data_IF_786546550657
#
_entry.id   IF_786546550657
#
_cell.length_a   1.000
_cell.length_b   1.000
_cell.length_c   1.000
_cell.angle_alpha   90.00
_cell.angle_beta   90.00
_cell.angle_gamma   90.00
#
_symmetry.space_group_name_H-M   'P 1'
#
loop_
_entity.id
_entity.type
_entity.pdbx_description
1 polymer ?
#
# COMPACT_ATOMS: atom_id res chain seq x y z
N UNK A 1 -2.16 -1.73 -3.77
CA UNK A 1 -2.66 -1.14 -4.49
C UNK A 1 -4.34 -0.65 -4.36
N UNK A 2 -5.14 -1.31 -4.55
CA UNK A 2 -6.44 -1.08 -4.78
C UNK A 2 -7.24 -1.42 -3.42
N UNK A 3 -6.35 -1.85 -2.54
CA UNK A 3 -6.76 -1.25 -1.12
C UNK A 3 -6.87 0.15 -0.49
N UNK A 4 -6.34 0.74 -1.27
CA UNK A 4 -5.90 2.30 -1.17
C UNK A 4 -6.55 3.08 -1.79
N UNK A 5 -6.81 2.29 -2.96
CA UNK A 5 -8.32 3.06 -4.24
C UNK A 5 -9.31 2.58 -3.10
N UNK A 6 -9.98 1.77 -2.57
CA UNK A 6 -11.08 1.13 -2.31
C UNK A 6 -11.51 1.83 -1.03
N UNK A 7 -10.59 1.99 -0.02
CA UNK A 7 -10.80 2.55 1.04
C UNK A 7 -9.25 3.72 1.43
N UNK A 8 -9.09 5.06 0.67
CA UNK A 8 -8.26 5.82 0.51
C UNK A 8 -8.20 6.26 2.27
N UNK A 9 -9.12 6.55 2.96
CA UNK A 9 -8.90 6.94 4.64
C UNK A 9 -8.10 6.07 4.72
N UNK A 10 -7.78 4.51 4.39
CA UNK A 10 -6.57 3.74 5.24
C UNK A 10 -5.14 4.07 5.11
N UNK A 11 -5.12 4.66 4.36
CA UNK A 11 -3.25 5.35 4.21
C UNK A 11 -3.37 6.83 5.19
N UNK A 12 -4.76 7.40 5.35
CA UNK A 12 -4.79 8.89 6.36
C UNK A 12 -4.69 7.81 7.62
N UNK A 13 -5.54 7.34 7.86
CA UNK A 13 -5.20 6.74 9.82
C UNK A 13 -3.44 5.83 10.11
N UNK A 14 -2.77 5.18 8.32
CA UNK A 14 -1.53 4.67 8.75
C UNK A 14 -0.81 5.64 9.21
N UNK A 15 -0.55 6.95 7.97
CA UNK A 15 0.34 8.07 8.43
C UNK A 15 0.03 8.69 9.63
N UNK A 16 -1.12 8.71 10.24
CA UNK A 16 -1.58 9.84 11.69
C UNK A 16 -1.19 8.47 12.84
N UNK A 17 -1.23 7.63 12.53
CA UNK A 17 -0.52 6.60 13.38
C UNK A 17 1.19 6.48 13.36
N UNK A 18 1.70 6.78 12.20
CA UNK A 18 3.26 6.49 11.91
C UNK A 18 4.04 7.97 12.37
N UNK A 19 3.51 8.71 12.42
CA UNK A 19 3.84 10.02 12.77
C UNK A 19 3.84 10.90 13.90
N UNK A 20 2.72 10.21 14.62
CA UNK A 20 1.65 10.71 15.57
C UNK A 20 1.47 12.12 15.36
N UNK A 21 1.01 11.97 14.51
CA UNK A 21 1.22 13.28 13.48
C UNK A 21 -0.80 13.66 13.78
N UNK A 22 -0.65 14.86 14.63
CA UNK A 22 -2.10 15.75 13.95
C UNK A 22 -1.89 16.08 12.92
N UNK A 23 -2.12 15.16 11.80
CA UNK A 23 -2.36 15.27 10.57
C UNK A 23 -4.09 16.44 10.53
N UNK A 24 -3.65 17.72 10.06
CA UNK A 24 -5.09 18.40 10.51
C UNK A 24 -6.44 17.11 9.91
N UNK A 25 -7.49 17.81 10.14
CA UNK A 25 -8.27 16.54 10.43
C UNK A 25 -8.98 16.62 8.82
N UNK A 26 -9.05 15.12 8.74
CA UNK A 26 -9.14 14.33 7.43
C UNK A 26 -9.82 15.73 6.57
N UNK A 27 -9.37 15.55 4.55
CA UNK A 27 -10.05 16.42 4.17
C UNK A 27 -11.13 15.75 3.77
N UNK A 28 -12.22 16.79 3.23
CA UNK A 28 -13.57 16.63 2.72
C UNK A 28 -13.35 15.58 1.42
N UNK A 29 -12.24 16.18 0.46
CA UNK A 29 -11.52 15.88 -0.44
C UNK A 29 -10.39 14.98 -0.69
N UNK A 30 -10.63 13.59 -1.28
CA UNK A 30 -9.31 12.77 -1.30
C UNK A 30 -9.35 12.97 -2.78
N UNK A 31 -8.70 13.31 -3.47
CA UNK A 31 -8.33 12.70 -5.05
C UNK A 31 -7.27 11.89 -5.36
N UNK A 32 -7.45 11.08 -5.54
CA UNK A 32 -6.50 9.68 -6.59
C UNK A 32 -6.14 10.17 -7.72
N UNK A 33 -4.63 10.57 -7.62
CA UNK A 33 -4.49 10.87 -8.71
C UNK A 33 -3.49 9.72 -9.27
N UNK A 34 -3.83 8.94 -10.05
CA UNK A 34 -2.34 8.09 -10.83
C UNK A 34 -1.53 8.95 -11.25
N UNK A 35 -0.49 9.49 -10.99
CA UNK A 35 0.01 10.61 -11.86
C UNK A 35 0.87 10.16 -12.99
N UNK A 36 0.38 10.00 -13.59
CA UNK A 36 0.82 9.83 -14.99
C UNK A 36 1.48 11.53 -15.48
N UNK A 37 2.42 11.83 -14.99
CA UNK A 37 3.26 12.78 -15.25
C UNK A 37 4.05 12.75 -16.23
N UNK A 38 3.15 12.78 -17.66
CA UNK A 38 3.52 13.72 -19.15
C UNK A 38 4.14 14.63 -19.17
N UNK A 39 5.35 14.77 -18.59
CA UNK A 39 5.59 16.03 -19.19
C UNK A 39 4.97 16.41 -21.38
N UNK A 40 4.89 17.37 -21.42
CA UNK A 40 4.47 17.55 -22.67
C UNK A 40 5.09 16.96 -23.36
N UNK A 41 4.62 15.86 -24.21
CA UNK A 41 4.88 14.63 -24.79
C UNK A 41 5.55 15.05 -26.22
N UNK A 42 5.98 16.83 -26.83
CA UNK A 42 6.09 17.16 -27.59
C UNK A 42 7.87 17.62 -27.40
N UNK A 43 8.22 17.58 -26.22
CA UNK A 43 9.56 17.63 -25.82
C UNK A 43 10.46 16.47 -25.36
N UNK A 44 9.72 15.46 -25.04
CA UNK A 44 10.65 14.30 -24.48
C UNK A 44 9.77 13.03 -25.01
N UNK A 45 10.66 13.10 -26.67
CA UNK A 45 10.05 11.60 -27.23
C UNK A 45 10.63 10.69 -27.11
N UNK A 46 11.30 9.93 -25.86
CA UNK A 46 12.03 8.85 -24.64
C UNK A 46 12.37 8.81 -23.82
N UNK A 47 11.24 9.06 -22.69
CA UNK A 47 11.54 8.94 -21.09
C UNK A 47 10.09 8.09 -21.14
N UNK A 48 10.00 7.27 -20.69
CA UNK A 48 9.03 6.27 -20.01
C UNK A 48 8.35 6.84 -19.07
N UNK A 49 6.68 6.72 -19.05
CA UNK A 49 6.45 7.78 -17.99
C UNK A 49 6.61 7.06 -16.64
N UNK A 50 7.35 8.07 -15.72
CA UNK A 50 7.88 7.80 -14.40
C UNK A 50 5.91 7.54 -13.41
N UNK A 51 5.95 6.76 -13.29
CA UNK A 51 4.59 6.90 -12.56
C UNK A 51 4.69 6.13 -10.95
N UNK A 52 4.30 7.37 -9.89
CA UNK A 52 3.75 6.77 -8.61
C UNK A 52 2.58 5.44 -8.82
N UNK A 53 3.01 4.48 -7.98
CA UNK A 53 1.92 3.74 -7.25
C UNK A 53 0.45 4.31 -6.73
N UNK A 54 0.81 5.04 -6.33
CA UNK A 54 -0.93 6.06 -6.19
C UNK A 54 -0.11 7.26 -5.57
N UNK A 55 -1.03 8.45 -5.81
CA UNK A 55 -0.78 9.90 -5.42
C UNK A 55 -2.11 10.24 -4.69
N UNK A 56 -2.50 10.50 -3.01
CA UNK A 56 -3.22 11.20 -2.93
C UNK A 56 -3.42 12.51 -2.07
N UNK A 57 -3.96 13.64 -2.30
CA UNK A 57 -3.76 14.50 -2.17
C UNK A 57 -5.07 15.05 -1.64
N UNK A 58 -4.71 15.55 0.30
CA UNK A 58 -5.23 15.94 1.14
C UNK A 58 -5.46 17.26 1.23
N UNK A 59 -6.83 17.73 1.16
CA UNK A 59 -6.90 19.12 1.29
C UNK A 59 -7.66 19.74 2.55
N UNK A 60 -7.29 20.59 3.21
CA UNK A 60 -8.14 21.31 4.19
C UNK A 60 -9.33 22.23 3.62
N UNK A 61 -10.15 22.35 3.46
CA UNK A 61 -11.20 23.50 2.20
C UNK A 61 -11.08 24.32 3.75
N UNK A 62 -10.79 24.16 4.61
CA UNK A 62 -10.96 25.37 5.99
C UNK A 62 -9.77 26.63 6.02
N UNK A 63 -8.56 25.71 5.36
CA UNK A 63 -7.58 26.28 5.47
C UNK A 63 -6.58 26.39 4.30
N UNK A 64 -7.05 26.93 2.97
CA UNK A 64 -6.23 26.58 1.34
C UNK A 64 -4.67 25.64 1.31
N UNK A 65 -3.71 26.68 1.90
CA UNK A 65 -2.72 26.36 1.97
C UNK A 65 -2.89 25.00 2.87
N UNK A 66 -3.77 24.22 3.89
CA UNK A 66 -3.53 23.40 4.65
C UNK A 66 -4.12 21.92 4.18
N UNK A 67 -3.05 21.23 4.35
CA UNK A 67 -3.29 19.67 3.50
C UNK A 67 -1.68 18.99 3.75
N UNK A 68 -2.19 17.95 2.85
CA UNK A 68 -0.59 17.42 2.35
C UNK A 68 -0.89 16.36 1.16
N UNK A 69 0.65 16.07 0.54
CA UNK A 69 0.71 14.89 -0.70
C UNK A 69 0.71 13.77 -0.17
N UNK A 70 0.22 12.39 -0.18
CA UNK A 70 0.45 11.59 0.99
C UNK A 70 0.48 10.57 -0.78
N UNK A 71 2.18 10.39 -1.22
CA UNK A 71 2.70 8.91 -2.35
C UNK A 71 2.43 7.74 -1.57
N UNK A 72 1.74 6.48 -1.90
CA UNK A 72 2.22 4.93 -1.62
C UNK A 72 2.56 4.53 -2.66
N UNK A 73 3.55 3.69 -2.18
CA UNK A 73 4.57 3.02 -3.07
C UNK A 73 4.61 1.57 -2.49
N UNK A 74 4.35 0.80 -3.14
CA UNK A 74 4.87 -0.90 -3.01
C UNK A 74 6.48 -1.02 -3.13
N UNK A 75 7.16 -1.63 -1.86
CA UNK A 75 8.20 -2.75 -2.28
C UNK A 75 8.52 -3.90 -2.82
N UNK A 76 8.60 -4.13 -3.96
CA UNK A 76 8.77 -5.35 -4.69
C UNK A 76 10.30 -5.97 -4.94
N UNK A 77 11.41 -5.19 -3.90
CA UNK A 77 12.73 -5.91 -3.65
C UNK A 77 13.51 -4.71 -3.94
N UNK A 78 14.83 -5.21 -3.94
CA UNK A 78 16.02 -3.59 -3.60
C UNK A 78 15.81 -2.98 -5.20
N UNK A 79 15.11 -2.15 -5.74
CA UNK A 79 15.02 -1.22 -7.11
C UNK A 79 16.28 -0.07 -6.66
N UNK A 80 17.05 -0.12 -7.71
CA UNK A 80 18.47 0.77 -7.47
C UNK A 80 17.89 2.41 -7.79
N UNK A 81 17.33 2.20 -9.04
CA UNK A 81 16.85 3.62 -9.81
C UNK A 81 15.73 4.23 -9.32
N UNK A 82 14.63 3.46 -7.55
CA UNK A 82 13.69 3.63 -7.20
C UNK A 82 13.39 5.25 -6.80
N UNK A 83 14.56 5.61 -6.24
CA UNK A 83 14.90 6.84 -5.48
C UNK A 83 14.95 8.30 -7.03
N UNK A 84 15.38 7.84 -7.91
CA UNK A 84 15.21 8.48 -9.00
C UNK A 84 14.13 8.68 -10.02
N UNK A 85 13.40 7.82 -9.84
CA UNK A 85 12.19 7.58 -9.98
C UNK A 85 11.16 8.22 -9.19
N UNK A 86 11.24 8.64 -7.57
CA UNK A 86 10.33 8.83 -6.97
C UNK A 86 11.02 10.08 -7.06
N UNK A 87 12.23 10.79 -7.37
CA UNK A 87 12.55 12.30 -6.84
C UNK A 87 11.96 12.96 -8.31
N UNK A 88 11.91 12.09 -9.61
CA UNK A 88 11.57 12.63 -10.86
C UNK A 88 9.73 13.20 -10.75
N UNK A 89 8.79 12.46 -9.72
CA UNK A 89 7.58 12.77 -9.62
C UNK A 89 7.57 13.88 -8.47
N UNK A 90 8.34 14.11 -7.46
CA UNK A 90 8.49 14.69 -6.40
C UNK A 90 8.32 16.19 -6.90
N UNK A 91 9.62 16.56 -7.83
CA UNK A 91 9.29 17.71 -8.25
C UNK A 91 8.55 18.17 -8.98
N UNK A 92 7.64 17.34 -9.89
CA UNK A 92 6.28 18.01 -10.49
C UNK A 92 5.26 18.24 -9.00
N UNK A 93 4.77 17.07 -8.11
CA UNK A 93 4.59 17.83 -7.19
C UNK A 93 4.72 18.93 -6.01
N UNK A 94 5.60 18.90 -5.87
CA UNK A 94 6.00 20.10 -5.23
C UNK A 94 5.51 21.31 -6.25
N UNK A 95 5.85 21.32 -7.05
CA UNK A 95 5.34 22.53 -7.99
C UNK A 95 4.32 22.62 -8.05
N UNK A 96 3.30 21.69 -8.72
CA UNK A 96 1.81 21.93 -8.53
C UNK A 96 1.32 21.74 -6.96
N UNK A 97 1.15 21.57 -6.68
CA UNK A 97 0.65 21.13 -4.87
C UNK A 97 1.06 21.89 -3.78
N UNK A 98 2.02 22.55 -3.63
CA UNK A 98 2.92 23.17 -2.60
C UNK A 98 2.44 22.88 -1.25
N UNK A 99 2.52 21.52 -0.72
CA UNK A 99 1.79 20.93 0.48
C UNK A 99 3.28 20.29 1.01
N UNK A 100 2.91 19.92 2.30
CA UNK A 100 3.89 18.61 2.64
C UNK A 100 3.60 17.23 1.93
N UNK A 101 4.91 16.85 1.52
CA UNK A 101 4.39 15.60 1.27
C UNK A 101 5.35 14.08 2.13
N UNK A 102 4.18 13.11 2.33
CA UNK A 102 4.26 11.81 2.67
C UNK A 102 4.81 11.37 1.64
N UNK A 103 5.53 10.25 2.12
CA UNK A 103 6.06 9.07 1.16
C UNK A 103 5.85 8.17 2.11
N UNK A 104 4.74 7.10 2.06
CA UNK A 104 4.50 5.38 2.17
C UNK A 104 5.04 4.89 1.72
N UNK A 105 5.58 3.66 1.99
CA UNK A 105 6.70 2.53 1.15
C UNK A 105 5.66 1.42 2.13
N UNK A 106 5.16 0.18 1.44
CA UNK A 106 4.67 -1.21 1.97
C UNK A 106 6.26 -1.64 2.14
N UNK A 107 6.37 -2.44 2.61
CA UNK A 107 7.62 -3.38 3.05
C UNK A 107 7.16 -4.77 3.70
N UNK A 108 7.80 -5.52 2.97
CA UNK A 108 6.91 -7.09 3.68
C UNK A 108 8.45 -7.82 4.30
N UNK A 109 9.99 -7.50 4.29
CA UNK A 109 10.97 -7.88 4.44
C UNK A 109 11.47 -7.06 5.19
N UNK A 110 12.03 -7.41 6.85
CA UNK A 110 12.29 -6.26 7.72
C UNK A 110 13.35 -5.48 6.59
N UNK A 111 14.35 -6.65 6.19
CA UNK A 111 15.76 -5.79 5.74
C UNK A 111 15.36 -4.80 4.53
N UNK A 112 14.21 -4.70 3.69
CA UNK A 112 13.75 -3.73 2.80
C UNK A 112 13.30 -2.36 3.71
N UNK A 113 12.34 -2.76 4.70
CA UNK A 113 12.05 -1.56 5.62
C UNK A 113 13.42 -0.94 6.72
N UNK A 114 14.28 -1.41 7.05
CA UNK A 114 15.50 -1.11 7.57
C UNK A 114 16.05 -0.02 6.45
N UNK A 115 16.34 -0.08 4.99
CA UNK A 115 17.05 0.11 4.15
C UNK A 115 16.24 1.69 3.66
N UNK A 116 14.78 1.39 3.69
CA UNK A 116 13.99 2.78 3.18
C UNK A 116 13.87 3.81 4.73
N UNK A 117 14.01 3.36 5.57
CA UNK A 117 14.35 4.23 6.76
C UNK A 117 15.73 4.89 6.91
N UNK A 118 16.50 4.72 5.87
CA UNK A 118 17.57 5.04 6.16
C UNK A 118 17.28 6.65 4.80
N UNK A 119 16.09 6.80 3.92
CA UNK A 119 15.53 7.77 2.80
C UNK A 119 15.54 9.00 3.64
N UNK A 120 16.28 10.44 3.00
CA UNK A 120 16.17 11.42 3.84
C UNK A 120 15.89 11.74 2.01
N UNK A 121 14.99 13.25 2.28
CA UNK A 121 15.29 13.95 1.01
C UNK A 121 15.20 15.55 1.04
N UNK A 122 16.71 16.12 1.59
CA UNK A 122 16.57 17.58 1.21
C UNK A 122 16.17 18.46 0.48
N UNK A 123 14.97 18.88 0.76
CA UNK A 123 14.11 19.95 -0.26
C UNK A 123 13.54 21.09 0.98
N UNK A 124 13.01 22.13 -0.05
CA UNK A 124 12.35 23.60 0.25
C UNK A 124 11.01 23.13 1.12
N UNK A 125 10.81 21.76 0.96
CA UNK A 125 9.43 20.98 1.01
C UNK A 125 9.50 20.09 2.42
N UNK A 126 9.00 20.23 3.36
CA UNK A 126 8.71 19.09 4.47
C UNK A 126 8.49 18.24 3.96
N UNK A 127 9.49 16.99 3.48
CA UNK A 127 9.45 15.41 3.17
C UNK A 127 9.37 14.54 4.12
N UNK A 128 8.58 13.42 4.51
CA UNK A 128 8.60 12.35 5.36
C UNK A 128 8.47 10.95 4.63
N UNK A 129 9.38 10.14 5.59
CA UNK A 129 9.04 9.00 5.09
C UNK A 129 8.58 7.96 5.91
N UNK A 130 7.56 7.20 5.70
CA UNK A 130 7.13 5.82 6.66
C UNK A 130 7.21 4.60 6.04
N UNK A 131 7.22 3.79 7.01
CA UNK A 131 7.43 2.34 6.34
C UNK A 131 6.55 1.57 6.68
N UNK A 132 5.38 0.66 6.15
CA UNK A 132 4.65 0.15 6.21
C UNK A 132 4.96 -1.36 6.67
N UNK A 133 5.20 -2.35 7.74
CA UNK A 133 5.85 -3.18 7.81
C UNK A 133 5.30 -3.52 9.44
N UNK A 134 5.81 -4.86 9.55
CA UNK A 134 4.77 -5.61 10.79
C UNK A 134 5.21 -5.05 12.02
N UNK A 135 5.77 -3.78 12.06
CA UNK A 135 6.11 -3.07 13.51
C UNK A 135 5.34 -1.48 13.50
N UNK A 136 5.05 -1.36 11.82
CA UNK A 136 4.13 0.11 12.26
C UNK A 136 2.50 -0.54 11.94
N UNK A 137 2.22 -1.25 11.09
CA UNK A 137 0.90 -2.14 10.63
C UNK A 137 0.81 -3.05 12.03
N UNK A 138 -0.52 -3.04 12.87
CA UNK A 138 -0.84 -3.98 13.65
C UNK A 138 -1.09 -5.39 13.27
N UNK A 139 -1.15 -6.19 14.38
CA UNK A 139 -1.87 -7.41 13.83
C UNK A 139 -3.69 -6.91 14.14
N UNK A 140 -4.15 -7.09 13.24
CA UNK A 140 -5.61 -6.99 12.97
C UNK A 140 -6.21 -8.25 13.44
N UNK A 141 -6.58 -8.62 14.88
CA UNK A 141 -6.67 -10.31 15.40
C UNK A 141 -8.57 -9.71 15.73
N UNK A 142 -9.08 -8.82 16.01
CA UNK A 142 -10.41 -8.28 16.54
C UNK A 142 -11.57 -8.43 15.18
N UNK A 143 -12.25 -9.52 14.92
CA UNK A 143 -13.57 -10.00 14.33
C UNK A 143 -13.89 -9.04 13.40
N UNK A 144 -14.74 -7.93 14.62
CA UNK A 144 -15.53 -7.59 13.94
C UNK A 144 -14.87 -5.88 13.52
N UNK A 145 -13.86 -5.35 14.54
CA UNK A 145 -12.73 -4.46 13.63
C UNK A 145 -12.55 -4.96 12.51
N UNK A 146 -11.98 -6.15 12.07
CA UNK A 146 -11.69 -6.03 10.87
C UNK A 146 -12.54 -6.52 9.50
N UNK A 147 -13.77 -6.42 10.09
CA UNK A 147 -15.47 -6.08 9.09
C UNK A 147 -15.02 -4.82 9.05
N UNK A 148 -15.28 -4.10 9.66
CA UNK A 148 -15.53 -2.76 9.70
C UNK A 148 -14.46 -2.04 8.59
N UNK A 149 -12.93 -2.59 9.20
CA UNK A 149 -12.05 -1.85 8.55
C UNK A 149 -11.18 -3.00 7.53
N UNK A 150 -12.35 -3.69 6.41
CA UNK A 150 -11.97 -5.20 5.80
C UNK A 150 -10.41 -4.32 4.78
N UNK A 151 -10.18 -3.39 4.12
CA UNK A 151 -8.72 -3.07 4.03
C UNK A 151 -7.51 -3.15 4.92
N UNK A 152 -7.87 -2.93 5.98
CA UNK A 152 -6.59 -2.96 7.04
C UNK A 152 -6.18 -4.04 7.35
N UNK A 153 -7.35 -4.82 7.62
CA UNK A 153 -7.71 -6.85 7.32
C UNK A 153 -6.55 -7.37 6.54
N UNK A 154 -6.39 -7.04 5.44
CA UNK A 154 -5.99 -7.50 3.92
C UNK A 154 -4.70 -6.90 4.32
N UNK A 155 -4.40 -5.85 4.51
CA UNK A 155 -2.86 -5.15 4.80
C UNK A 155 -2.16 -5.99 5.96
N UNK A 156 -3.23 -5.76 6.61
CA UNK A 156 -2.44 -6.25 7.95
C UNK A 156 -2.38 -8.04 8.16
N UNK A 157 -3.20 -8.66 7.73
CA UNK A 157 -2.99 -9.58 7.18
C UNK A 157 -1.92 -10.73 5.75
N UNK A 158 -1.69 -9.93 5.28
CA UNK A 158 -0.53 -9.82 4.24
C UNK A 158 0.24 -9.76 4.87
N UNK A 159 1.02 -8.57 5.15
CA UNK A 159 2.00 -8.26 5.97
C UNK A 159 2.31 -9.28 6.87
N UNK A 160 1.50 -9.85 8.49
CA UNK A 160 2.01 -10.47 9.00
C UNK A 160 2.15 -12.07 8.91
N UNK A 161 1.36 -12.14 8.05
CA UNK A 161 0.98 -13.63 6.90
C UNK A 161 2.13 -14.27 6.28
N UNK A 162 3.16 -13.63 5.92
CA UNK A 162 4.43 -13.64 4.88
C UNK A 162 4.97 -13.80 5.89
N UNK A 163 4.76 -13.42 7.42
CA UNK A 163 5.90 -14.13 8.50
C UNK A 163 5.65 -15.03 8.95
N UNK A 164 4.54 -15.80 8.65
CA UNK A 164 4.11 -16.95 9.54
C UNK A 164 2.83 -16.83 10.34
N UNK A 165 2.03 -15.36 10.88
CA UNK A 165 1.29 -15.02 11.71
C UNK A 165 0.07 -15.71 10.70
N UNK A 166 -1.03 -16.63 11.42
CA UNK A 166 -1.76 -16.85 10.37
C UNK A 166 -3.22 -16.80 11.29
N UNK A 167 -2.91 -15.90 12.52
CA UNK A 167 -3.94 -14.96 13.54
C UNK A 167 -5.10 -14.60 12.73
N UNK A 168 -3.61 -13.25 12.45
CA UNK A 168 -4.57 -11.56 11.44
C UNK A 168 -5.22 -12.75 9.99
N UNK A 169 -4.64 -13.66 9.68
CA UNK A 169 -4.91 -14.07 7.95
C UNK A 169 -6.40 -14.38 8.13
N UNK A 170 -6.06 -15.09 9.04
CA UNK A 170 -8.09 -15.97 9.33
C UNK A 170 -9.08 -15.04 9.64
N UNK A 171 -8.83 -14.16 9.93
CA UNK A 171 -9.65 -13.16 10.89
C UNK A 171 -9.70 -11.93 9.99
N UNK A 172 -8.90 -12.15 8.88
CA UNK A 172 -9.20 -11.19 7.56
C UNK A 172 -10.18 -11.73 6.33
N UNK A 173 -9.36 -13.47 6.15
CA UNK A 173 -10.42 -14.10 5.64
C UNK A 173 -11.81 -14.45 5.70
N UNK A 174 -11.71 -14.03 6.88
CA UNK A 174 -13.79 -14.20 7.87
C UNK A 174 -14.20 -12.83 7.42
N UNK A 175 -13.12 -11.76 7.62
CA UNK A 175 -14.16 -10.42 7.35
C UNK A 175 -14.53 -10.09 6.25
N UNK A 176 -13.16 -10.22 4.85
CA UNK A 176 -13.98 -9.98 3.57
C UNK A 176 -14.68 -10.96 3.54
N UNK A 177 -15.15 -12.28 3.78
CA UNK A 177 -16.38 -12.90 3.67
C UNK A 177 -18.00 -11.89 3.35
N UNK A 178 -18.21 -10.78 3.62
CA UNK A 178 -19.72 -10.26 3.82
C UNK A 178 -18.93 -9.07 2.75
N UNK A 179 -17.72 -9.26 1.47
CA UNK A 179 -18.11 -8.25 0.97
C UNK A 179 -18.53 -8.83 -0.73
N UNK A 180 -19.05 -7.81 -1.33
CA UNK A 180 -19.40 -8.34 -2.71
C UNK A 180 -18.29 -9.46 -3.11
N UNK A 181 -18.86 -10.04 -4.49
CA UNK A 181 -18.04 -11.06 -4.67
C UNK A 181 -16.76 -10.60 -5.35
N UNK A 182 -17.05 -9.81 -5.92
CA UNK A 182 -15.06 -8.93 -6.80
C UNK A 182 -14.41 -8.88 -5.66
N UNK A 183 -15.08 -7.66 -4.97
CA UNK A 183 -13.94 -7.29 -3.61
C UNK A 183 -13.37 -8.95 -3.01
N UNK A 184 -14.33 -9.20 -2.85
CA UNK A 184 -14.12 -10.68 -1.75
C UNK A 184 -13.27 -11.49 -2.51
N UNK A 185 -13.24 -11.47 -3.74
CA UNK A 185 -12.20 -12.42 -4.86
C UNK A 185 -10.66 -11.94 -4.51
N UNK A 186 -10.57 -10.88 -5.00
CA UNK A 186 -9.26 -10.16 -5.19
C UNK A 186 -8.59 -9.83 -3.83
N UNK A 187 -9.32 -9.61 -2.30
CA UNK A 187 -8.89 -9.17 -2.01
C UNK A 187 -8.16 -10.75 -0.65
N UNK A 188 -9.43 -11.84 -0.52
CA UNK A 188 -8.94 -13.41 -0.66
C UNK A 188 -7.28 -13.87 -1.60
N UNK A 189 -7.15 -13.33 -2.78
CA UNK A 189 -6.34 -13.64 -3.70
C UNK A 189 -4.87 -12.70 -3.14
N UNK A 190 -5.06 -11.35 -2.36
CA UNK A 190 -4.18 -10.69 -1.92
C UNK A 190 -3.60 -11.01 -0.46
N UNK A 191 -4.54 -11.56 0.17
CA UNK A 191 -4.41 -12.18 1.28
C UNK A 191 -3.61 -13.70 1.17
N UNK A 192 -3.66 -14.42 0.33
CA UNK A 192 -2.89 -16.07 -0.11
C UNK A 192 -1.71 -15.74 -0.47
N UNK A 193 -1.92 -14.60 -1.46
CA UNK A 193 -0.71 -14.22 -2.51
C UNK A 193 0.74 -14.40 -1.48
N UNK A 194 0.14 -13.51 -0.25
CA UNK A 194 1.36 -13.30 0.48
C UNK A 194 1.68 -14.59 1.41
N UNK A 195 1.14 -15.32 1.61
CA UNK A 195 1.81 -16.15 2.32
C UNK A 195 2.91 -17.33 2.12
N UNK A 196 3.33 -17.97 2.87
CA UNK A 196 4.31 -19.37 2.31
C UNK A 196 3.43 -20.14 1.80
N UNK A 197 4.16 -21.31 1.03
CA UNK A 197 3.02 -22.58 0.52
C UNK A 197 2.89 -23.32 1.73
N UNK A 198 3.12 -23.47 2.71
CA UNK A 198 2.89 -24.41 3.77
C UNK A 198 1.48 -23.71 3.93
N UNK A 199 1.31 -21.92 4.84
CA UNK A 199 0.41 -21.60 4.80
C UNK A 199 -0.81 -21.62 4.39
N UNK A 200 -0.50 -21.08 2.99
CA UNK A 200 -1.36 -21.09 1.75
C UNK A 200 -2.04 -21.82 1.68
N UNK A 201 -1.44 -23.57 2.01
CA UNK A 201 -2.39 -24.74 2.15
C UNK A 201 -3.26 -25.23 2.87
N UNK A 202 -2.55 -24.52 4.20
CA UNK A 202 -3.54 -24.00 5.55
C UNK A 202 -5.13 -23.73 5.10
N UNK A 203 -4.76 -22.22 4.97
CA UNK A 203 -5.71 -21.46 4.94
C UNK A 203 -7.13 -21.80 3.25
N UNK A 204 -6.21 -22.32 2.32
CA UNK A 204 -7.13 -22.81 1.58
C UNK A 204 -8.20 -23.89 2.21
N UNK A 205 -7.90 -24.49 2.72
CA UNK A 205 -7.93 -25.95 3.25
C UNK A 205 -8.98 -25.55 4.38
N UNK A 206 -9.16 -24.16 4.88
CA UNK A 206 -10.03 -23.92 6.12
C UNK A 206 -11.48 -22.89 5.43
N UNK A 207 -10.90 -22.62 3.78
CA UNK A 207 -11.34 -21.83 3.56
C UNK A 207 -12.97 -23.06 2.50
N UNK A 208 -14.63 -22.19 2.83
CA UNK A 208 -15.28 -22.76 1.95
C UNK A 208 -15.40 -22.78 0.75
N UNK A 209 -15.70 -24.10 -0.13
CA UNK A 209 -15.49 -24.44 -1.78
C UNK A 209 -15.55 -23.17 -2.26
N UNK A 210 -17.14 -22.42 -1.72
CA UNK A 210 -17.13 -21.54 -2.77
C UNK A 210 -16.28 -19.76 -2.44
N UNK A 211 -15.78 -19.64 -1.83
CA UNK A 211 -14.88 -18.79 -1.30
C UNK A 211 -13.31 -19.35 -1.69
N UNK A 212 -12.67 -20.18 -2.24
CA UNK A 212 -11.64 -20.43 -3.31
C UNK A 212 -11.40 -20.00 -4.10
N UNK A 213 -9.91 -19.20 -4.59
CA UNK A 213 -9.86 -18.25 -5.11
C UNK A 213 -8.60 -18.96 -5.92
N UNK A 214 -8.37 -18.98 -7.59
CA UNK A 214 -7.37 -18.96 -7.80
C UNK A 214 -6.49 -17.30 -7.94
N UNK A 215 -5.38 -17.78 -7.80
CA UNK A 215 -4.08 -16.23 -7.93
C UNK A 215 -4.30 -15.84 -9.35
N UNK A 216 -4.77 -14.66 -9.59
CA UNK A 216 -5.03 -13.79 -10.72
C UNK A 216 -3.99 -13.93 -11.45
N UNK A 217 -3.50 -13.22 -12.51
CA UNK A 217 -2.52 -12.80 -13.46
C UNK A 217 -1.60 -11.70 -13.24
N UNK A 218 -2.58 -10.96 -12.61
CA UNK A 218 -2.89 -9.15 -11.93
C UNK A 218 -2.04 -9.84 -10.43
N UNK A 219 -2.70 -10.69 -9.62
CA UNK A 219 -1.64 -10.71 -8.06
C UNK A 219 -0.68 -11.73 -8.31
N UNK A 220 -0.48 -12.67 -9.09
CA UNK A 220 0.44 -13.38 -9.62
C UNK A 220 2.13 -11.87 -10.60
N UNK A 221 1.68 -10.73 -10.43
CA UNK A 221 2.49 -9.92 -10.43
C UNK A 221 3.02 -8.34 -8.79
N UNK A 222 1.91 -8.77 -8.38
CA UNK A 222 1.91 -8.25 -6.95
C UNK A 222 3.33 -8.27 -6.16
N UNK A 223 3.20 -7.31 -5.17
CA UNK A 223 4.54 -7.49 -4.33
C UNK A 223 4.33 -9.00 -3.21
N UNK A 224 3.12 -8.96 -3.05
CA UNK A 224 3.07 -9.80 -2.16
C UNK A 224 3.37 -11.63 -2.58
N UNK A 225 2.90 -11.60 -4.00
CA UNK A 225 2.86 -12.99 -4.73
C UNK A 225 3.90 -13.63 -5.32
N UNK A 226 5.39 -11.99 -5.13
CA UNK A 226 6.53 -12.61 -5.67
C UNK A 226 7.30 -12.75 -4.37
N UNK A 227 6.80 -12.30 -3.21
CA UNK A 227 7.82 -12.69 -1.94
C UNK A 227 7.08 -13.99 -0.75
N UNK A 228 5.76 -14.01 -1.40
CA UNK A 228 4.89 -14.86 -0.41
C UNK A 228 4.79 -16.43 -1.42
N UNK A 229 4.26 -16.46 -1.91
CA UNK A 229 4.24 -18.19 -2.60
C UNK A 229 5.60 -18.31 -3.15
N UNK A 230 5.95 -19.90 -3.21
CA UNK A 230 7.35 -20.51 -4.04
C UNK A 230 7.44 -20.22 -4.90
N UNK A 231 5.99 -20.26 -5.81
CA UNK A 231 5.84 -19.52 -7.17
C UNK A 231 6.72 -18.25 -7.48
N UNK A 232 6.09 -16.92 -6.83
CA UNK A 232 6.66 -15.90 -6.97
C UNK A 232 8.28 -15.70 -6.33
N UNK A 233 9.29 -16.22 -5.42
CA UNK A 233 10.50 -16.32 -4.78
C UNK A 233 11.50 -16.82 -5.88
N UNK A 234 10.81 -17.99 -6.98
CA UNK A 234 11.69 -18.51 -7.58
C UNK A 234 12.32 -17.94 -9.00
N UNK A 235 12.00 -16.65 -9.27
CA UNK A 235 12.73 -15.86 -10.13
C UNK A 235 13.58 -15.22 -9.70
#
# INVERSE_FOLDING_TARGET
>A
MELFRDDPTLVVRLVQRAFDATLTPMPERLVDRHANLSVDAAQLRRVDPRTADLVLIVRNPKHPSGGAVIIVEVQIGDDPDKLERIASYLGVLIDREHLPIHIGTVALEDRVARKLDTWSFGTAVTISTFVLDRHTVPPLINPQQARKYSQEAVLSAAIHGHRGNLEPVRVALQAVGHLGEDRRRRYTATILAALSNEDFTICVKELPMNRRVEISRIERRSAFFVHGLEEGTRK
#
